data_IF_559410157081
#
_entry.id   IF_559410157081
#
_cell.length_a   1.000
_cell.length_b   1.000
_cell.length_c   1.000
_cell.angle_alpha   90.00
_cell.angle_beta   90.00
_cell.angle_gamma   90.00
#
_symmetry.space_group_name_H-M   'P 1'
#
loop_
_entity.id
_entity.type
_entity.pdbx_description
1 polymer ?
#
# COMPACT_ATOMS: atom_id res chain seq x y z
N UNK A 1 8.23 0.40 16.70
CA UNK A 1 7.37 -0.57 16.20
C UNK A 1 8.47 -1.34 15.40
N UNK A 2 8.15 -2.54 15.51
CA UNK A 2 8.87 -3.44 14.50
C UNK A 2 8.21 -2.89 12.83
N UNK A 3 8.70 -3.51 11.82
CA UNK A 3 8.14 -3.46 10.57
C UNK A 3 7.31 -4.47 10.31
N UNK A 4 5.88 -4.48 9.66
CA UNK A 4 5.35 -5.36 9.47
C UNK A 4 5.12 -5.49 7.81
N UNK A 5 5.22 -6.85 7.48
CA UNK A 5 5.26 -7.03 6.18
C UNK A 5 4.38 -8.04 5.69
N UNK A 6 3.89 -7.80 4.20
CA UNK A 6 2.45 -8.48 3.44
C UNK A 6 3.36 -9.35 2.13
N UNK A 7 2.54 -10.51 2.57
CA UNK A 7 3.30 -11.32 0.90
C UNK A 7 2.83 -10.34 -0.66
N UNK A 8 1.85 -9.75 -0.41
CA UNK A 8 2.04 -8.94 -1.52
C UNK A 8 3.09 -7.39 -1.45
N UNK A 9 4.15 -7.36 -0.81
CA UNK A 9 5.34 -6.61 -0.92
C UNK A 9 5.12 -5.19 -0.77
N UNK A 10 4.06 -4.89 0.28
CA UNK A 10 3.65 -4.09 1.20
C UNK A 10 4.71 -3.86 2.51
N UNK A 11 4.88 -3.15 3.28
CA UNK A 11 5.54 -3.11 4.33
C UNK A 11 4.77 -1.38 5.48
N UNK A 12 4.80 -1.93 6.52
CA UNK A 12 4.07 -0.97 7.56
C UNK A 12 5.22 -0.79 8.50
N UNK A 13 5.66 0.48 8.39
CA UNK A 13 6.37 1.19 9.77
C UNK A 13 6.35 2.08 10.20
N UNK A 14 7.41 2.67 11.50
CA UNK A 14 7.15 4.17 11.70
C UNK A 14 8.50 4.72 11.42
N UNK A 15 8.66 5.73 10.87
CA UNK A 15 9.69 6.72 10.50
C UNK A 15 10.15 7.53 12.29
N UNK A 16 9.24 7.66 12.61
CA UNK A 16 9.86 8.57 13.58
C UNK A 16 8.95 7.75 15.07
N UNK A 17 9.21 7.72 15.63
CA UNK A 17 8.60 6.81 17.43
C UNK A 17 8.28 8.11 18.33
N UNK A 18 8.29 8.70 17.74
CA UNK A 18 7.59 10.19 18.85
C UNK A 18 6.32 10.92 17.73
N UNK A 19 6.20 10.21 16.58
CA UNK A 19 5.19 10.74 15.69
C UNK A 19 4.04 9.62 15.82
N UNK A 20 3.18 9.95 15.81
CA UNK A 20 2.01 9.17 15.55
C UNK A 20 1.06 8.95 14.19
N UNK A 21 2.35 8.62 13.13
CA UNK A 21 1.94 8.33 11.68
C UNK A 21 2.69 6.92 11.04
N UNK A 22 2.39 6.63 10.84
CA UNK A 22 2.55 4.91 10.05
C UNK A 22 2.84 4.92 8.47
N UNK A 23 3.63 4.64 8.13
CA UNK A 23 4.18 4.84 6.69
C UNK A 23 4.16 3.31 6.30
N UNK A 24 3.06 3.53 4.94
CA UNK A 24 2.69 2.04 4.02
C UNK A 24 3.47 2.29 3.10
N UNK A 25 4.51 1.59 2.68
CA UNK A 25 5.30 1.40 1.30
C UNK A 25 4.98 0.46 0.29
N UNK A 26 5.03 0.17 -1.26
CA UNK A 26 4.74 -0.63 -1.78
C UNK A 26 5.96 -0.38 -3.01
N UNK A 27 6.53 -1.62 -3.29
CA UNK A 27 7.52 -1.60 -4.26
C UNK A 27 6.78 -2.17 -5.70
N UNK A 28 6.67 -1.33 -6.75
CA UNK A 28 5.93 -1.75 -8.10
C UNK A 28 7.32 -2.57 -8.94
N UNK A 29 8.52 -2.20 -8.89
CA UNK A 29 9.30 -2.39 -9.78
C UNK A 29 9.67 -3.91 -9.26
N UNK A 30 9.55 -4.36 -8.60
CA UNK A 30 10.17 -6.19 -8.32
C UNK A 30 9.21 -7.45 -9.42
N UNK A 31 8.18 -7.53 -9.93
CA UNK A 31 7.64 -8.23 -10.51
C UNK A 31 6.97 -9.02 -9.60
N UNK A 32 6.87 -7.90 -8.58
CA UNK A 32 4.93 -8.62 -7.85
C UNK A 32 3.86 -7.89 -8.87
N UNK A 33 2.41 -8.45 -8.04
CA UNK A 33 1.16 -8.38 -9.30
C UNK A 33 1.13 -6.96 -9.29
N UNK A 34 1.73 -5.63 -9.32
CA UNK A 34 1.53 -4.21 -9.40
C UNK A 34 2.45 -4.35 -10.77
N UNK A 35 2.86 -5.07 -11.58
CA UNK A 35 3.87 -5.01 -12.72
C UNK A 35 2.73 -4.59 -13.69
N UNK A 36 1.64 -4.40 -14.07
CA UNK A 36 1.11 -3.92 -15.35
C UNK A 36 0.55 -2.55 -14.67
N UNK A 37 1.07 -1.82 -13.78
CA UNK A 37 1.02 -0.28 -13.61
C UNK A 37 2.44 -0.07 -13.93
N UNK A 38 2.22 1.39 -14.81
CA UNK A 38 3.53 1.87 -15.18
C UNK A 38 4.35 2.68 -14.47
N UNK A 39 3.67 2.95 -13.02
CA UNK A 39 4.09 4.07 -11.87
C UNK A 39 3.39 3.57 -10.54
N UNK A 40 4.02 4.07 -9.49
CA UNK A 40 3.21 4.25 -8.09
C UNK A 40 1.94 4.85 -8.52
N UNK A 41 2.46 6.43 -9.08
CA UNK A 41 0.94 7.48 -9.18
C UNK A 41 -0.32 6.57 -9.83
N UNK A 42 0.08 5.25 -10.85
CA UNK A 42 -1.08 4.96 -11.13
C UNK A 42 -1.73 3.87 -10.45
N UNK A 43 -0.72 3.42 -9.80
CA UNK A 43 -1.68 1.86 -8.56
C UNK A 43 -1.99 3.01 -7.56
N UNK A 44 -1.38 3.92 -7.20
CA UNK A 44 -2.16 4.74 -6.73
C UNK A 44 -4.30 5.39 -6.75
N UNK A 45 -3.89 5.67 -8.20
CA UNK A 45 -5.06 6.00 -8.52
C UNK A 45 -6.11 4.85 -8.51
N UNK A 46 -5.30 3.69 -9.15
CA UNK A 46 -6.73 2.61 -8.63
C UNK A 46 -6.83 2.41 -7.61
N UNK A 47 -6.33 2.13 -6.71
CA UNK A 47 -6.52 1.80 -5.37
C UNK A 47 -7.69 2.81 -4.41
N UNK A 48 -7.24 4.26 -5.10
CA UNK A 48 -8.14 4.97 -4.58
C UNK A 48 -9.69 5.02 -4.94
N UNK A 49 -9.34 4.32 -7.01
CA UNK A 49 -10.70 4.36 -7.44
C UNK A 49 -11.46 2.80 -6.27
N UNK A 50 -10.64 1.95 -5.89
CA UNK A 50 -11.41 0.45 -5.53
C UNK A 50 -10.94 0.21 -3.77
N UNK A 51 -10.74 1.06 -2.89
CA UNK A 51 -10.64 0.80 -1.58
C UNK A 51 -10.48 2.13 -0.98
N UNK A 52 -11.64 1.69 0.36
CA UNK A 52 -11.40 2.88 0.84
C UNK A 52 -10.52 3.51 1.27
N UNK A 53 -9.92 4.65 1.37
CA UNK A 53 -8.94 5.20 1.61
C UNK A 53 -9.01 6.69 2.16
N UNK A 54 -10.20 6.47 3.27
CA UNK A 54 -10.01 7.43 4.30
C UNK A 54 -9.20 7.84 5.12
N UNK A 55 -8.57 8.90 5.53
CA UNK A 55 -7.84 8.98 6.11
C UNK A 55 -6.27 8.29 6.09
N UNK A 56 -6.23 7.94 4.77
CA UNK A 56 -4.63 8.09 4.04
C UNK A 56 -4.63 8.67 3.29
N UNK A 57 -3.20 9.46 3.42
CA UNK A 57 -2.46 10.49 2.73
C UNK A 57 -1.66 9.72 2.02
N UNK A 58 -1.41 9.96 0.87
CA UNK A 58 -0.48 9.66 -0.25
C UNK A 58 0.07 10.69 -0.77
N UNK A 59 1.61 9.82 -1.12
CA UNK A 59 2.94 10.61 -1.32
C UNK A 59 3.81 10.04 -1.92
N UNK A 60 3.00 9.18 -3.08
CA UNK A 60 4.20 8.40 -3.86
C UNK A 60 5.04 9.12 -4.73
N UNK A 61 6.00 8.67 -5.35
CA UNK A 61 7.30 8.35 -6.25
C UNK A 61 6.78 7.58 -7.42
N UNK A 62 7.41 7.89 -8.63
CA UNK A 62 7.44 6.76 -9.29
C UNK A 62 7.25 5.93 -9.60
N UNK A 63 8.34 4.85 -8.87
CA UNK A 63 8.34 3.74 -8.64
C UNK A 63 8.44 3.28 -7.36
N UNK A 64 8.04 4.10 -5.97
CA UNK A 64 7.65 3.56 -4.88
C UNK A 64 6.47 4.28 -4.27
N UNK A 65 5.53 3.34 -4.09
CA UNK A 65 4.31 3.59 -3.36
C UNK A 65 4.67 4.15 -1.79
N UNK A 66 4.00 5.06 -1.54
CA UNK A 66 4.08 5.89 -0.33
C UNK A 66 2.69 5.92 0.32
N UNK A 67 2.31 5.81 1.74
CA UNK A 67 1.08 6.46 2.14
C UNK A 67 1.18 6.69 3.57
N UNK A 68 0.21 7.27 3.99
CA UNK A 68 0.32 7.29 5.79
C UNK A 68 -0.69 6.98 6.14
N UNK A 69 -0.67 6.67 7.58
CA UNK A 69 -1.59 6.30 8.76
C UNK A 69 -1.72 7.57 9.81
N UNK A 70 -3.10 7.37 10.37
CA UNK A 70 -2.61 7.67 11.52
C UNK A 70 -2.81 6.60 12.67
N UNK A 71 -2.70 6.05 12.80
CA UNK A 71 -2.91 4.68 13.63
C UNK A 71 -2.48 3.40 12.70
N UNK A 72 -1.93 2.65 13.78
CA UNK A 72 -1.58 1.15 13.09
C UNK A 72 -2.74 0.65 12.65
N UNK A 73 -4.06 0.49 13.61
CA UNK A 73 -5.05 -0.35 13.02
C UNK A 73 -5.54 0.14 11.92
N UNK A 74 -5.89 1.49 11.19
CA UNK A 74 -5.72 2.07 10.06
C UNK A 74 -4.98 1.28 8.51
N UNK A 75 -3.74 1.70 9.25
CA UNK A 75 -2.73 1.27 8.46
C UNK A 75 -2.85 -0.21 7.92
N UNK A 76 -2.87 -0.36 8.67
CA UNK A 76 -3.72 -2.58 8.93
C UNK A 76 -4.45 -3.13 7.27
N UNK A 77 -5.78 -2.14 7.84
CA UNK A 77 -6.92 -2.32 7.17
C UNK A 77 -6.44 -1.88 5.46
N UNK A 78 -6.00 -0.92 5.40
CA UNK A 78 -5.79 -0.07 4.30
C UNK A 78 -4.67 -1.47 3.44
N UNK A 79 -4.07 -1.80 3.69
CA UNK A 79 -3.05 -2.79 3.48
C UNK A 79 -3.63 -4.46 3.20
N UNK A 80 -4.36 -4.79 4.64
CA UNK A 80 -5.34 -6.29 3.99
C UNK A 80 -6.30 -5.96 2.59
N UNK A 81 -6.80 -4.47 2.87
CA UNK A 81 -7.96 -4.81 1.66
C UNK A 81 -7.31 -4.66 0.33
N UNK A 82 -6.09 -3.89 0.44
CA UNK A 82 -5.58 -3.91 -0.89
C UNK A 82 -5.03 -5.32 -1.00
N UNK A 83 -4.68 -6.16 -0.30
CA UNK A 83 -3.93 -7.55 -0.63
C UNK A 83 -5.23 -8.45 -0.46
N UNK A 84 -6.57 -8.62 -0.38
CA UNK A 84 -7.78 -8.93 -0.65
C UNK A 84 -7.97 -8.49 -2.09
N UNK A 85 -8.03 -7.31 -2.47
CA UNK A 85 -8.66 -6.86 -3.60
C UNK A 85 -7.32 -7.99 -4.56
N UNK A 86 -5.34 -7.28 -4.71
CA UNK A 86 -5.08 -8.37 -5.64
C UNK A 86 -5.06 -9.82 -5.58
N UNK A 87 -5.58 -10.28 -4.62
CA UNK A 87 -5.39 -11.65 -4.68
C UNK A 87 -7.05 -11.89 -5.42
N UNK A 88 -8.09 -10.97 -5.61
CA UNK A 88 -9.58 -11.12 -6.48
C UNK A 88 -9.08 -11.03 -7.65
N UNK A 89 -8.17 -10.03 -8.03
CA UNK A 89 -8.19 -9.86 -9.55
C UNK A 89 -7.23 -10.25 -9.90
N UNK A 90 -6.15 -11.40 -9.41
CA UNK A 90 -5.18 -12.14 -9.64
C UNK A 90 -5.91 -13.76 -10.10
N UNK A 91 -7.20 -13.87 -9.61
CA UNK A 91 -7.98 -15.12 -9.69
C UNK A 91 -8.95 -14.94 -10.80
N UNK A 92 -9.55 -13.35 -11.19
CA UNK A 92 -9.87 -13.14 -11.98
C UNK A 92 -9.40 -12.82 -13.85
N UNK A 93 -8.02 -13.28 -13.87
CA UNK A 93 -7.00 -13.10 -14.55
C UNK A 93 -6.23 -14.01 -15.16
N UNK A 94 -5.97 -15.35 -14.02
CA UNK A 94 -5.54 -16.28 -14.41
C UNK A 94 -6.81 -17.31 -14.93
#
# INVERSE_FOLDING_TARGET
>A
MQDINYPVGFTIFKLDEDKEEYTITGNIAKGYKFRDFESAYDLEEYINKHIDCSGIAFDSEYCQFFAYAKTVDRAKKFVEDITTWVVKVKELVD
#
